data_IF_938123291423
#
_entry.id   IF_938123291423
#
_cell.length_a   1.000
_cell.length_b   1.000
_cell.length_c   1.000
_cell.angle_alpha   90.00
_cell.angle_beta   90.00
_cell.angle_gamma   90.00
#
_symmetry.space_group_name_H-M   'P 1'
#
loop_
_entity.id
_entity.type
_entity.pdbx_description
1 polymer ?
#
# COMPACT_ATOMS: atom_id res chain seq x y z
N UNK A 1 43.24 6.08 -42.46
CA UNK A 1 42.88 4.17 -41.48
C UNK A 1 43.36 3.91 -40.14
N UNK A 2 44.71 4.21 -40.03
CA UNK A 2 45.53 3.96 -38.71
C UNK A 2 44.80 4.06 -37.83
N UNK A 3 44.41 5.84 -37.44
CA UNK A 3 43.70 5.90 -36.37
C UNK A 3 42.41 5.18 -35.80
N UNK A 4 41.40 4.51 -36.95
CA UNK A 4 40.51 3.95 -36.87
C UNK A 4 40.70 2.11 -36.30
N UNK A 5 41.87 2.12 -36.62
CA UNK A 5 42.84 0.62 -35.99
C UNK A 5 43.05 0.96 -34.56
N UNK A 6 44.01 1.93 -34.40
CA UNK A 6 44.66 2.26 -32.95
C UNK A 6 42.98 2.29 -32.27
N UNK A 7 41.73 2.76 -32.59
CA UNK A 7 40.86 3.02 -31.45
C UNK A 7 40.07 1.44 -30.83
N UNK A 8 40.24 0.79 -32.13
CA UNK A 8 39.88 -0.67 -32.01
C UNK A 8 40.62 -1.62 -31.27
N UNK A 9 41.94 -1.52 -31.09
CA UNK A 9 43.25 -1.75 -30.48
C UNK A 9 43.17 -1.67 -28.73
N UNK A 10 42.61 -0.15 -28.55
CA UNK A 10 42.86 -0.04 -26.92
C UNK A 10 41.54 -0.68 -26.15
N UNK A 11 40.82 -1.44 -26.72
CA UNK A 11 39.69 -2.62 -26.18
C UNK A 11 38.92 -1.69 -25.32
N UNK A 12 38.88 -0.03 -25.31
CA UNK A 12 37.54 0.29 -24.95
C UNK A 12 36.41 1.22 -25.59
N UNK A 13 35.61 0.70 -24.87
CA UNK A 13 33.90 1.37 -24.59
C UNK A 13 33.24 1.57 -26.10
N UNK A 14 33.12 0.92 -27.14
CA UNK A 14 31.99 0.84 -27.58
C UNK A 14 30.70 0.40 -27.26
N UNK A 15 30.64 -0.40 -26.34
CA UNK A 15 29.72 -1.21 -25.48
C UNK A 15 29.21 -0.29 -23.95
N UNK A 16 30.35 0.64 -23.69
CA UNK A 16 29.58 1.69 -22.78
C UNK A 16 29.13 3.26 -23.41
N UNK A 17 29.64 3.33 -24.65
CA UNK A 17 28.56 4.08 -25.79
C UNK A 17 27.56 3.92 -25.62
N UNK A 18 27.34 2.35 -26.51
CA UNK A 18 25.52 1.96 -27.16
C UNK A 18 25.16 2.18 -25.94
N UNK A 19 25.60 1.51 -24.19
CA UNK A 19 24.95 1.62 -22.82
C UNK A 19 24.63 3.03 -22.69
N UNK A 20 25.54 4.01 -22.69
CA UNK A 20 24.84 5.73 -22.61
C UNK A 20 24.15 5.67 -23.20
N UNK A 21 23.50 5.93 -25.09
CA UNK A 21 23.18 6.39 -25.64
C UNK A 21 21.57 5.39 -25.01
N UNK A 22 21.88 4.01 -25.13
CA UNK A 22 20.04 3.66 -24.22
C UNK A 22 19.99 3.47 -23.36
N UNK A 23 20.97 4.19 -22.20
CA UNK A 23 20.25 4.70 -20.81
C UNK A 23 19.45 6.80 -21.34
N UNK A 24 20.16 7.04 -21.73
CA UNK A 24 19.55 8.38 -22.50
C UNK A 24 17.97 8.34 -23.00
N UNK A 25 17.75 7.09 -23.62
CA UNK A 25 16.96 6.76 -24.29
C UNK A 25 15.78 6.49 -23.63
N UNK A 26 16.15 5.73 -22.26
CA UNK A 26 15.27 4.91 -21.24
C UNK A 26 14.99 6.46 -20.39
N UNK A 27 16.05 7.65 -19.94
CA UNK A 27 15.61 8.73 -19.57
C UNK A 27 14.53 9.82 -20.08
N UNK A 28 14.71 9.75 -21.41
CA UNK A 28 13.84 10.33 -22.05
C UNK A 28 12.56 10.33 -22.08
N UNK A 29 12.22 8.85 -22.34
CA UNK A 29 10.64 7.60 -21.85
C UNK A 29 10.47 7.55 -20.51
N UNK A 30 11.32 8.09 -19.29
CA UNK A 30 11.02 8.09 -18.35
C UNK A 30 10.36 9.63 -18.15
N UNK A 31 10.75 10.46 -18.56
CA UNK A 31 10.22 12.13 -18.47
C UNK A 31 9.31 12.08 -19.09
N UNK A 32 9.10 11.49 -20.10
CA UNK A 32 7.67 11.81 -20.78
C UNK A 32 6.50 11.19 -20.32
N UNK A 33 6.86 9.50 -19.54
CA UNK A 33 5.67 9.07 -18.74
C UNK A 33 5.35 9.86 -17.79
N UNK A 34 6.12 10.57 -17.16
CA UNK A 34 5.98 11.71 -15.48
C UNK A 34 5.51 12.95 -16.20
N UNK A 35 5.43 13.17 -17.44
CA UNK A 35 4.84 14.66 -17.66
C UNK A 35 3.56 15.40 -17.11
N UNK A 36 3.87 16.29 -16.56
CA UNK A 36 2.77 16.87 -15.99
C UNK A 36 2.35 17.53 -16.40
N UNK A 37 1.29 17.64 -16.79
CA UNK A 37 0.23 18.69 -17.82
C UNK A 37 -0.02 20.18 -16.56
N UNK A 38 -0.45 21.06 -17.48
CA UNK A 38 -0.95 22.39 -16.55
C UNK A 38 -1.93 22.22 -15.76
N UNK A 39 -2.50 21.59 -15.89
CA UNK A 39 -3.41 21.01 -14.67
C UNK A 39 -3.13 20.35 -13.33
N UNK A 40 -1.50 19.53 -13.50
CA UNK A 40 -1.18 18.47 -12.71
C UNK A 40 -1.69 16.56 -12.93
N UNK A 41 -2.46 16.85 -14.51
CA UNK A 41 -2.94 15.25 -14.95
C UNK A 41 -1.48 14.78 -15.78
N UNK A 42 -1.79 13.52 -15.40
CA UNK A 42 -0.85 12.53 -16.03
C UNK A 42 -1.38 12.11 -17.65
N UNK A 43 -0.83 13.01 -18.54
CA UNK A 43 -1.46 12.69 -19.65
C UNK A 43 -1.10 11.09 -20.56
N UNK A 44 0.35 11.24 -20.43
CA UNK A 44 1.01 9.32 -21.16
C UNK A 44 0.74 8.49 -20.11
N UNK A 45 0.60 8.51 -18.64
CA UNK A 45 0.21 7.48 -18.19
C UNK A 45 -0.95 7.30 -17.91
N UNK A 46 -2.20 8.26 -18.13
CA UNK A 46 -3.39 7.98 -18.16
C UNK A 46 -3.66 6.95 -19.11
N UNK A 47 -3.69 7.25 -20.55
CA UNK A 47 -3.93 7.24 -21.72
C UNK A 47 -3.19 5.71 -21.93
N UNK A 48 -1.85 5.15 -21.01
CA UNK A 48 -1.68 3.78 -20.83
C UNK A 48 -2.12 2.85 -20.12
N UNK A 49 -2.67 3.49 -18.90
CA UNK A 49 -4.01 2.88 -17.93
C UNK A 49 -4.94 2.52 -19.09
N UNK A 50 -5.26 3.16 -19.82
CA UNK A 50 -6.67 3.08 -20.61
C UNK A 50 -6.44 1.93 -22.09
N UNK A 51 -5.64 1.91 -22.14
CA UNK A 51 -4.79 0.76 -23.19
C UNK A 51 -4.14 -0.54 -22.97
N UNK A 52 -3.16 -0.03 -22.07
CA UNK A 52 -2.58 -1.72 -21.73
C UNK A 52 -3.99 -3.04 -21.32
N UNK A 53 -3.76 -3.63 -21.61
CA UNK A 53 -4.66 -5.00 -21.90
C UNK A 53 -4.54 -5.49 -20.31
N UNK A 54 -5.83 -5.89 -19.59
CA UNK A 54 -5.88 -6.80 -18.18
C UNK A 54 -4.59 -7.75 -17.68
N UNK A 55 -3.89 -8.26 -18.84
CA UNK A 55 -2.71 -9.59 -18.02
C UNK A 55 -1.70 -8.87 -18.22
N UNK A 56 -1.31 -7.42 -18.26
CA UNK A 56 -0.10 -6.53 -17.79
C UNK A 56 -0.15 -5.43 -16.96
N UNK A 57 -1.68 -5.47 -16.29
CA UNK A 57 -1.57 -4.05 -15.26
C UNK A 57 -1.06 -4.62 -14.09
N UNK A 58 -0.90 -5.98 -13.97
CA UNK A 58 0.15 -6.10 -12.30
C UNK A 58 1.66 -5.39 -12.54
N UNK A 59 2.37 -5.75 -13.85
CA UNK A 59 3.48 -5.35 -14.27
C UNK A 59 3.65 -3.26 -14.68
N UNK A 60 2.85 -3.14 -14.93
CA UNK A 60 2.03 -1.81 -15.14
C UNK A 60 2.18 -1.00 -13.78
N UNK A 61 1.33 -1.52 -12.80
CA UNK A 61 1.15 -1.18 -11.63
C UNK A 61 2.80 -1.04 -10.99
N UNK A 62 3.47 -1.88 -10.98
CA UNK A 62 5.08 -2.32 -10.73
C UNK A 62 5.71 -0.78 -11.29
N UNK A 63 5.70 -1.36 -12.30
CA UNK A 63 6.45 0.28 -13.30
C UNK A 63 5.98 1.59 -12.86
N UNK A 64 4.68 1.53 -12.92
CA UNK A 64 4.20 3.12 -12.16
C UNK A 64 4.37 3.36 -11.18
N UNK A 65 4.51 2.80 -10.14
CA UNK A 65 4.73 2.93 -8.23
C UNK A 65 5.95 3.16 -8.57
N UNK A 66 7.09 2.33 -8.91
CA UNK A 66 8.42 2.62 -8.98
C UNK A 66 8.91 4.08 -9.33
N UNK A 67 8.58 4.19 -10.76
CA UNK A 67 9.19 5.02 -11.52
C UNK A 67 8.88 6.71 -10.58
N UNK A 68 6.99 6.63 -10.33
CA UNK A 68 6.60 7.60 -9.90
C UNK A 68 7.70 8.25 -8.73
N UNK A 69 7.27 6.88 -7.73
CA UNK A 69 8.00 6.97 -6.45
C UNK A 69 9.02 7.85 -6.48
N UNK A 70 10.54 6.77 -7.41
CA UNK A 70 12.11 7.46 -7.73
C UNK A 70 11.99 8.98 -8.39
N UNK A 71 10.92 9.54 -8.88
CA UNK A 71 10.62 10.58 -9.15
C UNK A 71 10.29 11.52 -8.03
N UNK A 72 9.80 11.29 -7.11
CA UNK A 72 9.05 11.93 -6.18
C UNK A 72 7.69 12.41 -6.55
N UNK A 73 7.17 11.81 -7.57
CA UNK A 73 5.74 12.08 -7.96
C UNK A 73 4.52 10.93 -7.59
N UNK A 74 5.11 10.20 -6.92
CA UNK A 74 3.78 9.68 -6.22
C UNK A 74 2.83 9.86 -5.76
N UNK A 75 3.03 10.87 -4.71
CA UNK A 75 1.74 11.61 -4.84
C UNK A 75 0.72 11.77 -6.30
N UNK A 76 1.49 12.48 -7.11
CA UNK A 76 0.19 12.95 -8.27
C UNK A 76 -0.10 11.92 -9.04
N UNK A 77 0.81 10.63 -9.20
CA UNK A 77 0.42 9.57 -9.64
C UNK A 77 -1.16 8.90 -9.10
N UNK A 78 -0.91 9.12 -7.99
CA UNK A 78 -2.12 8.37 -6.73
C UNK A 78 -3.49 8.97 -7.14
N UNK A 79 -2.93 10.34 -6.53
CA UNK A 79 -4.83 11.48 -6.88
C UNK A 79 -4.88 11.40 -8.32
N UNK A 80 -4.11 11.07 -9.17
CA UNK A 80 -4.93 10.98 -10.87
C UNK A 80 -5.80 9.95 -10.61
N UNK A 81 -4.80 8.25 -10.52
CA UNK A 81 -5.19 6.75 -10.46
C UNK A 81 -6.91 6.98 -9.38
N UNK A 82 -6.70 7.57 -8.54
CA UNK A 82 -8.11 7.37 -7.87
C UNK A 82 -8.58 8.58 -7.89
N UNK A 83 -8.82 9.80 -8.45
CA UNK A 83 -9.53 10.41 -8.93
C UNK A 83 -10.21 9.82 -10.39
N UNK A 84 -9.92 9.09 -11.20
CA UNK A 84 -10.57 8.72 -12.18
C UNK A 84 -11.42 7.32 -11.73
N UNK A 85 -10.83 6.97 -10.93
CA UNK A 85 -11.73 5.22 -10.14
C UNK A 85 -12.73 6.40 -9.33
N UNK A 86 -13.05 7.10 -8.48
CA UNK A 86 -13.36 7.92 -7.94
C UNK A 86 -14.75 8.44 -9.07
N UNK A 87 -14.30 9.16 -9.88
CA UNK A 87 -15.08 9.93 -10.94
C UNK A 87 -16.37 8.57 -11.57
N UNK A 88 -15.68 7.52 -11.88
CA UNK A 88 -16.78 6.11 -12.33
C UNK A 88 -17.66 5.22 -11.04
N UNK A 89 -17.30 5.70 -9.73
CA UNK A 89 -17.67 5.00 -8.51
C UNK A 89 -19.52 5.30 -8.73
N UNK A 90 -19.83 4.51 -8.63
CA UNK A 90 -21.72 4.86 -8.28
C UNK A 90 -21.82 5.65 -6.41
N UNK A 91 -21.37 4.67 -5.78
CA UNK A 91 -21.23 5.28 -4.34
C UNK A 91 -19.82 4.89 -3.77
N UNK A 92 -19.71 5.40 -2.27
CA UNK A 92 -17.98 5.28 -2.31
C UNK A 92 -17.74 4.10 -1.79
N UNK A 93 -19.31 3.02 -1.28
CA UNK A 93 -18.93 1.50 -1.18
C UNK A 93 -18.27 0.81 -2.08
N UNK A 94 -18.61 1.13 -3.51
CA UNK A 94 -17.75 0.39 -4.73
C UNK A 94 -16.54 0.85 -4.99
N UNK A 95 -15.87 2.06 -4.66
CA UNK A 95 -14.48 2.51 -4.65
C UNK A 95 -13.91 1.31 -4.52
N UNK A 96 -12.67 1.23 -5.74
CA UNK A 96 -11.42 0.14 -5.33
C UNK A 96 -11.71 -1.52 -5.07
N UNK A 97 -13.23 -1.55 -5.63
CA UNK A 97 -13.52 -3.09 -5.86
C UNK A 97 -13.26 -3.82 -6.77
N UNK A 98 -13.09 -2.94 -8.27
CA UNK A 98 -12.56 -3.92 -9.11
C UNK A 98 -11.67 -4.55 -9.42
N UNK A 99 -10.80 -4.97 -10.18
CA UNK A 99 -9.66 -5.46 -10.79
C UNK A 99 -9.50 -4.50 -12.31
N UNK A 100 -9.08 -3.02 -11.70
CA UNK A 100 -8.31 -2.50 -12.59
C UNK A 100 -6.84 -1.86 -12.13
N UNK A 101 -6.33 -1.10 -12.77
CA UNK A 101 -4.96 -0.29 -13.01
C UNK A 101 -5.00 0.10 -11.20
N UNK A 102 -5.77 1.02 -10.58
CA UNK A 102 -6.19 1.54 -8.88
C UNK A 102 -6.13 0.23 -8.21
N UNK A 103 -6.84 -0.68 -8.28
CA UNK A 103 -6.24 -1.86 -7.26
C UNK A 103 -5.09 -2.48 -7.38
N UNK A 104 -4.26 -2.50 -8.08
CA UNK A 104 -3.37 -2.74 -9.01
C UNK A 104 -2.10 -2.19 -8.14
N UNK A 105 -2.15 -0.91 -8.49
CA UNK A 105 -1.42 0.07 -8.03
C UNK A 105 -1.55 0.03 -6.41
N UNK A 106 -2.58 0.17 -5.50
CA UNK A 106 -2.62 -0.04 -3.97
C UNK A 106 -2.55 -1.12 -3.85
N UNK A 107 -2.37 -2.11 -4.52
CA UNK A 107 -2.06 -3.87 -3.83
C UNK A 107 -0.51 -3.62 -4.08
N UNK A 108 0.55 -3.02 -5.06
CA UNK A 108 1.51 -3.20 -4.87
C UNK A 108 2.63 -2.65 -4.27
N UNK A 109 1.32 -0.71 -3.89
CA UNK A 109 1.70 0.05 -2.62
C UNK A 109 1.91 -0.17 -1.26
N UNK A 110 0.67 -1.49 -0.77
CA UNK A 110 0.70 -2.53 0.32
C UNK A 110 1.94 -3.34 0.39
N UNK A 111 2.35 -4.31 -0.88
CA UNK A 111 3.33 -5.18 -0.62
C UNK A 111 4.42 -4.07 -0.52
N UNK A 112 4.89 -3.28 -1.21
CA UNK A 112 6.26 -2.53 -1.41
C UNK A 112 6.95 -1.52 -0.03
N UNK A 113 5.70 -1.52 1.07
CA UNK A 113 5.68 -0.25 1.95
C UNK A 113 5.41 -0.67 2.90
N UNK A 114 4.49 -1.44 2.82
CA UNK A 114 3.59 -2.07 4.11
C UNK A 114 4.51 -3.63 4.76
N UNK A 115 5.20 -3.92 4.27
CA UNK A 115 5.58 -4.98 4.74
C UNK A 115 6.16 -5.34 6.01
N UNK A 116 7.14 -4.79 6.44
CA UNK A 116 7.46 -4.43 7.43
C UNK A 116 6.70 -3.55 8.59
N UNK A 117 5.94 -3.17 8.16
CA UNK A 117 4.73 -2.81 9.09
C UNK A 117 3.81 -3.90 9.67
N UNK A 118 3.15 -4.72 8.32
CA UNK A 118 2.12 -5.69 9.02
C UNK A 118 3.00 -6.68 9.99
N UNK A 119 4.52 -7.18 9.59
CA UNK A 119 5.13 -8.14 9.93
C UNK A 119 5.56 -7.63 11.43
N UNK A 120 5.71 -6.47 11.97
CA UNK A 120 6.02 -5.94 13.31
C UNK A 120 4.41 -6.12 14.08
N UNK A 121 3.31 -5.31 13.43
CA UNK A 121 2.14 -5.64 13.85
C UNK A 121 1.48 -7.14 14.45
N UNK A 122 1.18 -7.70 13.44
CA UNK A 122 0.56 -8.75 13.54
C UNK A 122 1.66 -10.10 14.17
N UNK A 123 3.04 -10.32 13.60
CA UNK A 123 4.05 -11.51 14.04
C UNK A 123 3.71 -11.67 16.25
N UNK A 124 3.86 -10.84 16.59
CA UNK A 124 3.86 -11.03 17.99
C UNK A 124 2.64 -11.57 18.63
N UNK A 125 1.81 -11.15 17.85
CA UNK A 125 -0.03 -11.61 18.03
C UNK A 125 0.10 -13.08 17.54
N UNK A 126 0.31 -13.21 16.51
CA UNK A 126 0.26 -14.68 16.49
C UNK A 126 1.80 -15.42 16.49
N UNK A 127 2.45 -15.29 16.95
CA UNK A 127 2.89 -15.95 17.97
C UNK A 127 2.72 -16.62 19.44
N UNK A 128 1.85 -15.50 19.91
CA UNK A 128 1.14 -15.95 20.91
C UNK A 128 -0.16 -16.96 20.85
N UNK A 129 -0.54 -17.19 19.72
CA UNK A 129 -1.40 -18.17 19.00
C UNK A 129 -1.06 -19.19 18.38
N UNK A 130 -0.11 -19.17 18.73
CA UNK A 130 0.81 -20.36 18.00
C UNK A 130 1.22 -21.41 19.58
N UNK A 131 1.48 -20.34 20.33
CA UNK A 131 2.00 -21.26 21.83
C UNK A 131 0.72 -21.58 22.57
N UNK A 132 -0.45 -20.73 22.26
CA UNK A 132 -1.89 -21.14 23.16
C UNK A 132 -2.39 -22.17 22.18
N UNK A 133 -1.55 -22.99 21.19
CA UNK A 133 -2.73 -24.12 20.20
C UNK A 133 -3.68 -24.52 20.70
N UNK A 134 -4.02 -24.83 22.29
CA UNK A 134 -5.34 -25.75 22.02
C UNK A 134 -6.54 -24.84 21.91
N UNK A 135 -6.60 -23.42 21.65
CA UNK A 135 -7.56 -22.88 21.83
C UNK A 135 -8.35 -22.59 20.81
N UNK A 136 -9.80 -22.92 21.04
CA UNK A 136 -10.59 -22.93 19.68
C UNK A 136 -11.53 -21.45 19.98
N UNK A 137 -12.24 -20.86 18.37
CA UNK A 137 -12.11 -19.83 18.30
C UNK A 137 -13.64 -19.76 17.53
N UNK A 138 -14.13 -21.11 17.72
CA UNK A 138 -15.50 -21.45 16.25
C UNK A 138 -16.61 -20.79 17.30
N UNK A 139 -17.49 -19.98 16.75
CA UNK A 139 -18.86 -19.68 17.64
C UNK A 139 -20.14 -19.81 16.92
N UNK A 140 -20.17 -20.29 15.55
CA UNK A 140 -21.25 -21.06 14.91
C UNK A 140 -21.48 -22.45 15.83
N UNK A 141 -22.64 -22.09 16.41
CA UNK A 141 -22.97 -23.40 17.23
C UNK A 141 -23.47 -25.25 15.82
N UNK A 142 -23.56 -25.22 14.78
CA UNK A 142 -23.63 -25.68 13.94
C UNK A 142 -21.90 -25.98 13.79
N UNK A 143 -21.11 -25.33 13.93
CA UNK A 143 -19.64 -26.13 13.61
C UNK A 143 -18.84 -26.33 14.95
N UNK A 144 -19.32 -26.20 16.08
CA UNK A 144 -18.58 -26.43 17.80
C UNK A 144 -18.92 -27.85 17.59
N UNK A 145 -17.37 -28.43 18.09
CA UNK A 145 -17.23 -30.18 18.41
C UNK A 145 -17.81 -30.10 20.04
N UNK A 146 -18.10 -31.61 20.25
CA UNK A 146 -19.08 -31.78 21.09
C UNK A 146 -18.36 -31.58 22.61
N UNK A 147 -17.07 -31.29 22.46
CA UNK A 147 -16.19 -31.38 23.93
C UNK A 147 -15.85 -29.22 24.12
N UNK A 148 -16.25 -28.97 23.06
CA UNK A 148 -16.54 -27.68 22.81
C UNK A 148 -17.15 -26.82 24.08
N UNK A 149 -16.46 -25.39 24.60
CA UNK A 149 -17.56 -24.52 25.33
C UNK A 149 -17.42 -23.13 24.32
N UNK A 150 -18.69 -22.94 24.11
CA UNK A 150 -19.41 -21.88 22.98
C UNK A 150 -19.07 -20.21 23.92
N UNK A 151 -19.23 -20.20 25.22
CA UNK A 151 -18.59 -19.17 25.37
C UNK A 151 -17.77 -18.86 25.77
N UNK A 152 -16.83 -20.01 25.85
CA UNK A 152 -15.21 -19.68 26.17
C UNK A 152 -14.91 -19.67 24.80
N UNK A 153 -15.39 -19.92 24.10
CA UNK A 153 -14.55 -19.45 22.22
C UNK A 153 -14.85 -18.30 22.19
N UNK A 154 -16.34 -18.19 21.92
CA UNK A 154 -17.01 -16.10 22.43
C UNK A 154 -15.66 -15.29 22.79
N UNK A 155 -15.24 -15.94 24.23
CA UNK A 155 -14.55 -15.04 25.03
C UNK A 155 -12.97 -14.76 24.61
N UNK A 156 -12.64 -16.16 24.02
CA UNK A 156 -11.35 -16.24 23.44
C UNK A 156 -11.24 -15.49 21.68
N UNK A 157 -12.20 -15.71 21.13
CA UNK A 157 -12.51 -14.62 19.94
C UNK A 157 -12.35 -13.15 20.12
N UNK A 158 -13.21 -13.04 21.53
CA UNK A 158 -13.12 -11.23 21.67
C UNK A 158 -11.62 -10.64 22.01
N UNK A 159 -11.42 -11.18 23.04
CA UNK A 159 -9.93 -11.36 23.71
C UNK A 159 -8.56 -10.96 22.26
N UNK A 160 -9.05 -11.86 21.44
CA UNK A 160 -7.77 -12.13 20.08
C UNK A 160 -8.61 -10.63 19.17
N UNK A 161 -9.61 -10.54 18.74
CA UNK A 161 -10.26 -9.21 18.37
C UNK A 161 -10.06 -8.05 19.45
N UNK A 162 -9.57 -7.74 20.27
CA UNK A 162 -9.09 -6.41 20.87
C UNK A 162 -7.94 -6.32 20.98
N UNK A 163 -6.87 -7.51 21.28
CA UNK A 163 -5.56 -7.62 21.10
C UNK A 163 -4.99 -7.07 19.66
N UNK A 164 -6.03 -7.66 18.55
CA UNK A 164 -5.57 -7.15 17.01
C UNK A 164 -6.07 -5.88 16.75
N UNK A 165 -7.30 -5.75 17.52
CA UNK A 165 -7.63 -4.19 17.15
C UNK A 165 -6.85 -3.12 18.08
N UNK A 166 -6.52 -3.19 19.26
CA UNK A 166 -5.69 -2.20 19.85
C UNK A 166 -4.04 -2.51 19.44
N UNK A 167 -3.87 -3.11 19.14
CA UNK A 167 -2.63 -2.96 18.28
C UNK A 167 -2.21 -2.25 16.84
N UNK A 168 -3.30 -2.06 16.06
CA UNK A 168 -3.67 -1.37 14.90
C UNK A 168 -3.97 0.12 15.21
N UNK A 169 -4.75 0.57 16.36
CA UNK A 169 -5.03 1.49 16.52
C UNK A 169 -3.59 2.23 17.16
N UNK A 170 -3.05 1.58 18.15
CA UNK A 170 -1.87 2.34 18.48
C UNK A 170 -0.49 1.83 18.04
N UNK A 171 -0.94 1.44 16.34
CA UNK A 171 0.43 1.40 15.48
C UNK A 171 0.24 2.52 14.20
N UNK A 172 -0.63 3.91 14.75
CA UNK A 172 -0.75 4.71 14.12
C UNK A 172 0.51 5.55 13.71
N UNK A 173 1.24 6.10 15.07
CA UNK A 173 2.35 6.54 14.46
C UNK A 173 3.49 5.60 13.85
N UNK A 174 3.79 4.45 13.52
CA UNK A 174 4.41 3.69 12.80
C UNK A 174 3.99 3.56 11.01
N UNK A 175 2.67 3.91 10.99
CA UNK A 175 2.23 3.66 9.62
C UNK A 175 3.31 4.08 8.89
N UNK A 176 3.62 3.46 7.66
CA UNK A 176 4.80 3.91 6.37
C UNK A 176 4.39 5.31 5.75
N UNK A 177 4.90 5.91 5.83
CA UNK A 177 4.71 7.33 4.82
C UNK A 177 4.13 7.25 3.47
N UNK A 178 4.73 6.45 3.00
CA UNK A 178 4.29 6.40 1.65
C UNK A 178 2.74 5.82 2.07
N UNK A 179 1.96 5.06 2.72
CA UNK A 179 0.69 4.29 2.51
C UNK A 179 0.29 5.45 3.72
N UNK A 180 0.93 7.03 4.04
CA UNK A 180 -0.20 7.56 4.35
C UNK A 180 -0.52 8.58 3.31
N UNK A 181 0.90 8.89 2.23
CA UNK A 181 0.16 9.37 0.98
C UNK A 181 -0.98 8.78 0.22
N UNK A 182 -0.75 7.18 0.77
CA UNK A 182 -1.67 6.57 -0.22
C UNK A 182 -3.54 6.82 0.06
N UNK A 183 -3.35 6.89 2.06
CA UNK A 183 -4.57 7.45 2.07
C UNK A 183 -4.90 8.62 2.20
N UNK A 184 -4.30 9.61 2.38
CA UNK A 184 -4.46 11.06 2.28
C UNK A 184 -5.34 11.34 0.82
N UNK A 185 -4.47 10.54 -0.38
CA UNK A 185 -5.01 10.80 -1.59
C UNK A 185 -6.09 10.49 -2.24
N UNK A 186 -6.62 8.91 -1.30
CA UNK A 186 -7.96 8.52 -1.71
C UNK A 186 -8.76 9.49 -0.52
N UNK A 187 -8.44 9.97 0.75
CA UNK A 187 -9.32 10.86 1.41
C UNK A 187 -10.03 12.05 0.56
N UNK A 188 -8.66 12.79 -0.10
CA UNK A 188 -9.00 13.92 -0.51
C UNK A 188 -10.04 13.66 -1.90
N UNK A 189 -9.75 12.46 -2.59
CA UNK A 189 -10.58 12.63 -3.93
C UNK A 189 -11.48 12.15 -3.37
N UNK A 190 -11.76 11.36 -2.51
CA UNK A 190 -13.54 10.75 -1.66
C UNK A 190 -14.00 11.63 -1.50
N UNK A 191 -13.46 12.76 -0.89
CA UNK A 191 -14.07 13.96 -0.28
C UNK A 191 -14.44 15.15 -1.28
N UNK A 192 -14.03 15.00 -2.62
CA UNK A 192 -14.73 15.93 -3.66
C UNK A 192 -15.97 14.93 -4.21
N UNK A 193 -15.72 13.89 -4.20
CA UNK A 193 -17.17 13.35 -4.92
C UNK A 193 -18.38 12.88 -3.58
N UNK A 194 -17.91 12.43 -2.83
CA UNK A 194 -18.69 12.00 -1.33
C UNK A 194 -18.41 12.76 -0.34
N UNK A 195 -18.54 13.86 -0.21
CA UNK A 195 -17.77 14.56 1.17
C UNK A 195 -18.76 14.20 2.40
N UNK A 196 -19.29 13.22 2.31
CA UNK A 196 -19.82 13.32 3.73
C UNK A 196 -19.55 11.79 4.09
N UNK A 197 -18.61 10.38 3.44
CA UNK A 197 -18.04 9.56 3.55
C UNK A 197 -16.64 9.20 3.10
N UNK A 198 -15.82 10.72 3.17
CA UNK A 198 -14.05 10.30 3.24
C UNK A 198 -13.48 9.28 3.73
N UNK A 199 -13.58 9.43 5.34
CA UNK A 199 -13.28 8.26 6.15
C UNK A 199 -14.04 7.51 6.32
N UNK A 200 -15.13 6.83 5.73
CA UNK A 200 -15.37 5.49 5.91
C UNK A 200 -15.03 4.77 4.53
N UNK A 201 -14.67 5.73 3.54
CA UNK A 201 -14.35 5.12 2.57
C UNK A 201 -12.31 4.06 2.71
N UNK A 202 -11.99 5.49 2.83
CA UNK A 202 -10.49 5.16 3.28
C UNK A 202 -10.40 4.19 4.65
N UNK A 203 -10.85 3.92 5.49
CA UNK A 203 -10.95 3.28 6.41
C UNK A 203 -11.42 1.30 5.85
N UNK A 204 -12.66 1.49 5.26
CA UNK A 204 -13.22 -0.14 4.30
C UNK A 204 -12.20 -0.37 3.50
N UNK A 205 -10.99 0.47 2.97
CA UNK A 205 -10.40 0.28 1.62
C UNK A 205 -9.29 -0.72 2.78
N UNK A 206 -8.47 0.51 3.59
CA UNK A 206 -7.64 -0.46 4.51
C UNK A 206 -7.91 -1.70 5.10
N UNK A 207 -8.37 -1.63 5.80
CA UNK A 207 -9.17 -3.07 6.51
C UNK A 207 -9.14 -4.10 5.52
N UNK A 208 -9.62 -3.69 4.06
CA UNK A 208 -10.69 -4.73 3.63
C UNK A 208 -8.94 -5.13 2.55
N UNK A 209 -8.67 -4.51 2.04
CA UNK A 209 -7.34 -4.67 0.88
C UNK A 209 -5.63 -4.64 1.52
N UNK A 210 -5.79 -4.42 3.07
CA UNK A 210 -4.50 -4.15 3.66
C UNK A 210 -4.20 -4.75 4.69
N UNK A 211 -4.85 -4.57 5.71
CA UNK A 211 -4.64 -5.31 6.97
C UNK A 211 -5.34 -6.74 7.26
N UNK A 212 -6.70 -6.81 6.85
CA UNK A 212 -7.81 -8.11 6.91
C UNK A 212 -6.97 -9.25 5.96
N UNK A 213 -6.28 -8.89 4.87
CA UNK A 213 -5.66 -9.90 3.97
C UNK A 213 -4.56 -10.24 4.44
N UNK A 214 -3.55 -9.65 5.10
CA UNK A 214 -2.50 -9.72 5.49
C UNK A 214 -2.99 -10.76 7.11
N UNK A 215 -3.87 -10.46 7.81
CA UNK A 215 -4.06 -11.13 9.01
C UNK A 215 -4.39 -12.73 8.88
N UNK A 216 -5.53 -13.00 7.58
CA UNK A 216 -6.34 -14.06 7.16
C UNK A 216 -5.27 -14.88 6.68
N UNK A 217 -3.98 -14.51 6.11
CA UNK A 217 -3.08 -15.17 5.29
C UNK A 217 -1.91 -14.72 5.94
N UNK A 218 -1.11 -14.96 6.73
CA UNK A 218 -0.54 -14.56 7.30
C UNK A 218 1.10 -15.11 6.30
N UNK A 219 0.95 -16.33 6.28
CA UNK A 219 2.23 -17.10 5.64
C UNK A 219 2.40 -16.51 4.11
N UNK A 220 1.34 -15.70 3.33
CA UNK A 220 1.45 -15.45 2.17
C UNK A 220 2.16 -13.75 2.23
N UNK A 221 1.61 -13.66 3.32
CA UNK A 221 2.56 -11.92 3.13
C UNK A 221 3.77 -11.76 3.99
N UNK A 222 3.95 -13.13 4.16
CA UNK A 222 5.69 -12.65 5.34
C UNK A 222 5.90 -12.96 6.22
N UNK A 223 4.59 -13.28 7.03
CA UNK A 223 4.15 -12.46 8.61
C UNK A 223 4.96 -13.63 9.16
N UNK A 224 4.47 -15.01 8.97
CA UNK A 224 4.86 -16.82 9.46
C UNK A 224 5.63 -17.00 8.44
N UNK A 225 6.70 -17.71 8.67
CA UNK A 225 7.60 -19.08 8.12
C UNK A 225 6.62 -20.23 7.74
N UNK A 226 5.55 -20.71 8.26
CA UNK A 226 4.60 -21.58 7.99
C UNK A 226 3.41 -20.96 8.13
N UNK A 227 2.71 -21.92 7.08
CA UNK A 227 0.97 -22.16 7.19
C UNK A 227 -0.15 -22.20 8.31
N UNK A 228 -0.53 -21.18 9.30
CA UNK A 228 -1.17 -21.23 10.41
C UNK A 228 -2.17 -22.46 10.28
N UNK A 229 -2.20 -23.38 11.18
CA UNK A 229 -2.95 -24.46 11.72
C UNK A 229 -4.74 -24.29 11.46
N UNK A 230 -5.81 -24.88 10.75
CA UNK A 230 -6.94 -24.78 10.45
C UNK A 230 -7.71 -23.52 11.56
N UNK A 231 -7.80 -23.98 12.74
CA UNK A 231 -8.23 -23.70 13.68
C UNK A 231 -7.70 -22.06 13.82
N UNK A 232 -6.25 -21.83 13.71
CA UNK A 232 -6.07 -20.32 14.28
C UNK A 232 -6.44 -20.04 12.83
N UNK A 233 -6.35 -20.45 11.54
CA UNK A 233 -7.12 -19.50 10.10
C UNK A 233 -8.61 -19.65 10.72
N UNK A 234 -9.54 -19.96 11.49
CA UNK A 234 -10.90 -19.80 11.42
C UNK A 234 -10.53 -18.74 12.57
N UNK A 235 -9.95 -18.63 13.69
CA UNK A 235 -9.79 -17.28 14.44
C UNK A 235 -9.63 -16.01 13.57
N UNK A 236 -8.47 -15.92 12.89
CA UNK A 236 -8.22 -14.76 12.08
C UNK A 236 -9.11 -14.44 11.06
N UNK A 237 -9.88 -15.49 10.42
CA UNK A 237 -11.66 -15.16 9.95
C UNK A 237 -12.22 -14.33 10.30
N UNK A 238 -12.75 -14.98 11.40
CA UNK A 238 -13.57 -14.45 12.61
C UNK A 238 -13.19 -13.13 13.05
N UNK A 239 -12.42 -12.99 13.39
CA UNK A 239 -11.76 -11.29 13.36
C UNK A 239 -11.97 -10.53 12.46
N UNK A 240 -11.00 -10.83 11.16
CA UNK A 240 -11.17 -10.20 9.78
C UNK A 240 -12.53 -9.52 9.73
N UNK A 241 -13.75 -10.41 9.81
CA UNK A 241 -14.74 -10.06 9.67
C UNK A 241 -15.36 -9.02 10.63
N UNK A 242 -14.94 -9.20 11.85
CA UNK A 242 -15.25 -8.12 13.23
C UNK A 242 -14.53 -6.83 12.94
N UNK A 243 -13.63 -7.02 12.19
CA UNK A 243 -12.71 -5.60 11.49
C UNK A 243 -13.37 -4.67 10.68
N UNK A 244 -13.81 -5.81 9.71
CA UNK A 244 -14.09 -5.15 8.50
C UNK A 244 -15.56 -4.66 8.96
N UNK A 245 -16.10 -4.98 10.08
CA UNK A 245 -17.55 -4.35 10.57
C UNK A 245 -17.09 -3.18 11.23
N UNK A 246 -16.01 -3.01 11.93
CA UNK A 246 -15.61 -2.31 12.27
C UNK A 246 -15.67 -0.94 11.38
N UNK A 247 -14.53 -0.66 10.16
CA UNK A 247 -13.77 -0.26 9.29
C UNK A 247 -15.15 0.20 8.47
N UNK A 248 -16.23 -0.56 8.01
CA UNK A 248 -17.50 -0.18 7.92
C UNK A 248 -18.52 1.04 8.14
N UNK A 249 -18.46 0.78 9.92
CA UNK A 249 -19.61 1.06 10.51
C UNK A 249 -20.50 0.39 10.81
N UNK A 250 -20.70 -0.52 10.34
CA UNK A 250 -21.83 -1.72 10.72
C UNK A 250 -21.53 -2.93 11.87
N UNK A 251 -23.30 -3.09 12.11
CA UNK A 251 -23.36 -4.28 12.90
C UNK A 251 -23.30 -5.58 12.27
N UNK A 252 -23.80 -6.86 12.76
CA UNK A 252 -23.90 -8.30 12.60
C UNK A 252 -25.69 -8.51 12.25
N UNK A 253 -26.09 -8.43 11.37
CA UNK A 253 -27.75 -8.59 10.99
C UNK A 253 -27.76 -10.00 10.39
N UNK A 254 -27.45 -10.54 9.65
CA UNK A 254 -27.75 -11.72 8.78
C UNK A 254 -26.95 -13.07 9.85
N UNK A 255 -25.84 -12.99 10.73
CA UNK A 255 -25.08 -14.02 10.77
C UNK A 255 -25.73 -13.74 12.55
N UNK A 256 -26.61 -14.59 12.90
CA UNK A 256 -26.98 -15.25 14.41
C UNK A 256 -26.04 -14.93 15.37
N UNK A 257 -24.83 -16.30 15.17
CA UNK A 257 -23.79 -16.63 16.14
C UNK A 257 -23.00 -14.84 15.99
N UNK A 258 -23.05 -14.08 15.18
CA UNK A 258 -21.87 -12.88 15.02
C UNK A 258 -22.55 -11.63 15.97
N UNK A 259 -23.77 -11.87 16.06
CA UNK A 259 -24.42 -11.01 16.78
C UNK A 259 -24.34 -10.69 18.38
N UNK A 260 -23.87 -11.15 19.05
CA UNK A 260 -23.12 -10.96 20.43
C UNK A 260 -21.64 -10.27 20.59
N UNK A 261 -21.16 -9.77 19.12
CA UNK A 261 -20.05 -9.38 19.04
C UNK A 261 -20.71 -7.81 18.83
N UNK A 262 -21.60 -7.33 18.80
CA UNK A 262 -22.60 -6.14 18.20
C UNK A 262 -22.16 -4.89 19.43
N UNK A 263 -22.19 -5.28 20.80
CA UNK A 263 -21.86 -4.28 21.68
C UNK A 263 -20.28 -3.84 21.83
N UNK A 264 -19.86 -4.64 21.59
CA UNK A 264 -18.18 -4.46 21.21
C UNK A 264 -17.89 -3.83 19.95
N UNK A 265 -18.31 -4.07 18.92
CA UNK A 265 -18.20 -3.28 17.35
C UNK A 265 -18.63 -1.73 17.66
N UNK A 266 -20.14 -1.57 18.22
CA UNK A 266 -20.31 -0.22 18.76
C UNK A 266 -18.96 1.06 19.53
N UNK A 267 -18.64 0.13 20.74
CA UNK A 267 -17.65 0.89 21.55
C UNK A 267 -16.26 1.13 20.90
N UNK A 268 -16.28 0.44 19.75
CA UNK A 268 -14.81 0.45 18.98
C UNK A 268 -14.46 1.97 17.06
N UNK A 269 -16.05 2.02 16.71
CA UNK A 269 -16.16 3.02 15.70
C UNK A 269 -15.78 4.18 15.70
N UNK A 270 -15.38 5.08 16.61
CA UNK A 270 -15.22 6.18 17.38
C UNK A 270 -13.53 5.82 16.44
N UNK A 271 -12.63 4.67 17.84
CA UNK A 271 -11.70 4.48 17.75
C UNK A 271 -10.71 4.20 16.35
N UNK A 272 -11.09 3.84 15.61
CA UNK A 272 -10.95 3.10 14.16
C UNK A 272 -11.59 4.64 13.83
N UNK A 273 -12.38 5.33 13.72
CA UNK A 273 -12.42 6.46 12.70
C UNK A 273 -11.32 7.26 13.39
N UNK A 274 -10.72 7.61 14.34
CA UNK A 274 -9.44 7.92 14.94
C UNK A 274 -8.11 7.78 14.22
N UNK A 275 -8.12 6.83 14.05
CA UNK A 275 -7.17 5.45 13.49
C UNK A 275 -6.93 6.35 12.19
N UNK A 276 -7.74 6.27 11.37
CA UNK A 276 -7.91 6.24 10.29
C UNK A 276 -8.07 8.05 9.32
N UNK A 277 -8.58 8.57 10.45
CA UNK A 277 -8.38 10.38 10.38
C UNK A 277 -6.65 10.47 10.95
N UNK A 278 -5.71 9.81 11.40
CA UNK A 278 -4.80 10.13 11.79
C UNK A 278 -3.64 9.91 10.54
N UNK A 279 -3.98 8.63 9.94
CA UNK A 279 -3.08 7.52 8.41
C UNK A 279 -3.39 8.63 7.71
N UNK A 280 -4.32 9.49 7.57
CA UNK A 280 -4.95 10.40 5.94
C UNK A 280 -4.46 11.44 6.14
N UNK A 281 -4.18 12.16 7.21
CA UNK A 281 -4.07 13.70 7.66
C UNK A 281 -2.99 13.99 6.06
N UNK A 282 -3.04 15.31 5.84
CA UNK A 282 -2.13 15.74 4.94
C UNK A 282 -0.87 15.84 5.24
N UNK A 283 0.06 15.61 4.27
CA UNK A 283 1.35 15.20 4.61
C UNK A 283 2.00 16.88 3.55
N UNK A 284 2.79 17.54 4.50
CA UNK A 284 3.59 18.18 3.45
C UNK A 284 4.67 17.73 3.06
N UNK A 285 4.64 17.61 1.42
CA UNK A 285 5.60 16.85 0.67
C UNK A 285 6.71 17.77 0.61
N UNK A 286 7.33 18.66 0.76
CA UNK A 286 8.04 20.05 0.73
C UNK A 286 9.44 19.54 2.19
N UNK A 287 8.68 18.48 3.17
CA UNK A 287 9.73 18.19 4.27
C UNK A 287 10.16 17.02 4.19
N UNK A 288 9.93 15.82 2.81
CA UNK A 288 10.29 14.86 2.53
C UNK A 288 11.61 15.17 1.05
N UNK A 289 11.80 16.01 0.90
CA UNK A 289 13.01 16.38 -0.21
C UNK A 289 14.08 17.39 0.30
N UNK A 290 14.86 16.30 0.49
CA UNK A 290 16.65 17.08 1.01
C UNK A 290 16.70 18.40 0.07
N UNK A 291 16.55 19.58 0.78
CA UNK A 291 16.67 21.41 0.32
C UNK A 291 17.84 21.24 -0.82
N UNK A 292 18.21 20.13 -1.65
CA UNK A 292 19.29 20.20 -2.02
C UNK A 292 19.19 20.53 -3.98
N UNK A 293 18.00 20.69 -4.15
CA UNK A 293 17.85 20.33 -5.89
C UNK A 293 16.72 21.99 -5.94
N UNK A 294 16.59 22.98 -5.06
CA UNK A 294 15.68 24.16 -5.64
C UNK A 294 16.85 25.37 -5.55
N UNK A 295 17.69 25.03 -6.56
CA UNK A 295 18.38 26.73 -7.04
C UNK A 295 17.56 26.28 -8.95
N UNK A 296 16.94 27.87 -8.66
CA UNK A 296 17.38 28.41 -10.39
C UNK A 296 17.94 28.78 -11.04
N UNK A 297 18.25 27.88 -12.43
CA UNK A 297 19.38 28.17 -12.77
C UNK A 297 18.82 29.54 -13.73
N UNK A 298 20.17 30.42 -13.03
CA UNK A 298 20.04 31.55 -12.98
C UNK A 298 21.52 31.70 -14.12
N UNK A 299 20.97 31.94 -15.47
CA UNK A 299 22.11 31.80 -16.54
C UNK A 299 23.17 33.00 -16.32
N UNK A 300 24.42 32.33 -15.66
CA UNK A 300 25.62 33.36 -15.80
C UNK A 300 26.91 32.43 -16.36
N UNK A 301 26.82 32.89 -17.63
CA UNK A 301 28.30 33.15 -18.55
C UNK A 301 29.40 32.92 -17.58
N UNK A 302 30.42 32.29 -17.50
CA UNK A 302 31.59 32.69 -17.05
C UNK A 302 32.54 31.53 -17.01
N UNK A 303 33.38 31.12 -17.48
CA UNK A 303 34.37 30.26 -17.55
C UNK A 303 35.21 29.79 -16.26
N UNK A 304 35.27 28.94 -14.96
CA UNK A 304 36.27 28.26 -15.15
C UNK A 304 36.48 26.69 -14.88
N UNK A 305 37.37 26.21 -15.37
CA UNK A 305 37.98 24.85 -14.75
C UNK A 305 38.20 23.85 -13.30
N UNK A 306 37.74 23.38 -13.10
CA UNK A 306 37.91 22.33 -12.37
C UNK A 306 37.02 21.17 -11.98
N UNK A 307 37.70 20.14 -11.79
CA UNK A 307 36.57 18.67 -11.54
C UNK A 307 35.77 18.28 -10.57
N UNK A 308 34.22 17.90 -10.73
CA UNK A 308 33.52 17.42 -9.56
C UNK A 308 34.21 16.37 -8.91
N UNK A 309 34.04 15.69 -7.39
CA UNK A 309 34.25 14.39 -7.42
C UNK A 309 33.32 13.62 -7.87
N UNK A 310 33.46 12.36 -7.94
CA UNK A 310 32.41 11.09 -8.11
C UNK A 310 32.05 10.42 -6.93
N UNK A 311 30.71 10.69 -6.57
CA UNK A 311 30.00 9.54 -5.65
C UNK A 311 29.25 8.21 -6.32
N UNK A 312 30.14 7.32 -5.85
CA UNK A 312 29.35 5.72 -6.64
C UNK A 312 27.73 6.02 -5.74
N UNK A 313 26.94 5.43 -6.66
CA UNK A 313 25.76 4.76 -6.68
C UNK A 313 25.91 3.21 -6.48
N UNK A 314 25.81 2.29 -4.90
CA UNK A 314 25.87 1.33 -4.57
C UNK A 314 24.17 0.62 -4.89
N UNK A 315 24.74 -0.01 -6.46
CA UNK A 315 23.18 -0.78 -6.49
C UNK A 315 23.13 -1.64 -5.62
N UNK A 316 22.51 -2.32 -4.35
CA UNK A 316 22.28 -3.60 -3.59
C UNK A 316 22.06 -4.70 -5.03
N UNK A 317 22.47 -5.72 -5.41
CA UNK A 317 22.10 -6.58 -5.92
C UNK A 317 22.00 -8.11 -5.03
N UNK A 318 21.00 -8.32 -4.37
CA UNK A 318 20.79 -9.82 -3.38
C UNK A 318 21.34 -10.61 -4.08
N UNK A 319 22.28 -11.73 -3.57
CA UNK A 319 22.10 -13.12 -4.06
C UNK A 319 21.56 -13.68 -2.60
#
# INVERSE_FOLDING_TARGET
MEVLTQILQQGTEFDTLAETVLADRFERLVELVTMIGDKGELPIAMALANVVSLQYMDELARVFVTIFDAKHLLHQLLINIFAKEVELADCYQTILRGNGLPTKIMSFCFKLYGSHYLYNLFAPILAKMFIADLRSYEVDPSRIEQHDQLDENRKNLRLLTHDVFQAIIDSSSQFPIQLRILCSCLYQVVQQRFPQHPLQAVSTVIFLRFLNPALVLPHEFGIVDAEPLPRIKRGLTLVSKILQNIANNLIFTKEFHMRCFNDYLRSTFDSATNFVLSISEPINITTIIPSHEQQPIENNISDSTTPSPTYPIFIYVDL
#
